data_IF_949867083171
#
_entry.id   IF_949867083171
#
_cell.length_a   1.000
_cell.length_b   1.000
_cell.length_c   1.000
_cell.angle_alpha   90.00
_cell.angle_beta   90.00
_cell.angle_gamma   90.00
#
_symmetry.space_group_name_H-M   'P 1'
#
loop_
_entity.id
_entity.type
_entity.pdbx_description
1 polymer ?
#
# COMPACT_ATOMS: atom_id res chain seq x y z
N UNK A 1 -35.62 31.93 -20.12
CA UNK A 1 -34.30 31.55 -19.96
C UNK A 1 -33.80 30.47 -19.60
N UNK A 2 -33.47 29.52 -19.95
CA UNK A 2 -32.79 28.07 -19.19
C UNK A 2 -32.00 28.24 -17.93
N UNK A 3 -31.87 28.42 -16.84
CA UNK A 3 -30.47 28.55 -15.95
C UNK A 3 -29.95 27.31 -16.00
N UNK A 4 -28.87 27.28 -16.74
CA UNK A 4 -27.99 25.53 -16.81
C UNK A 4 -27.24 26.12 -15.36
N UNK A 5 -28.01 25.43 -14.32
CA UNK A 5 -27.45 24.56 -12.63
C UNK A 5 -26.12 24.37 -12.78
N UNK A 6 -25.71 25.14 -12.06
CA UNK A 6 -23.75 25.10 -11.61
C UNK A 6 -23.73 23.29 -11.91
N UNK A 7 -23.34 23.34 -12.95
CA UNK A 7 -22.94 21.71 -13.25
C UNK A 7 -20.90 22.00 -12.61
N UNK A 8 -20.67 21.61 -11.38
CA UNK A 8 -19.55 20.61 -10.69
C UNK A 8 -18.65 19.97 -11.74
N UNK A 9 -17.84 20.09 -12.88
CA UNK A 9 -17.87 18.57 -13.55
C UNK A 9 -16.27 18.02 -13.40
N UNK A 10 -16.03 18.23 -12.10
CA UNK A 10 -14.40 17.40 -12.11
C UNK A 10 -14.21 16.73 -10.77
N UNK A 11 -14.91 16.80 -9.56
CA UNK A 11 -14.61 16.23 -8.16
C UNK A 11 -15.49 15.07 -7.86
N UNK A 12 -15.31 13.96 -8.71
CA UNK A 12 -16.00 12.66 -8.55
C UNK A 12 -15.33 11.83 -8.10
N UNK A 13 -14.15 11.93 -9.28
CA UNK A 13 -13.37 10.18 -9.18
C UNK A 13 -12.09 10.71 -8.24
N UNK A 14 -11.87 11.94 -8.30
CA UNK A 14 -10.11 12.04 -7.52
C UNK A 14 -10.51 11.78 -5.64
N UNK A 15 -11.93 12.13 -5.66
CA UNK A 15 -12.11 12.22 -4.01
C UNK A 15 -12.18 10.53 -3.60
N UNK A 16 -12.80 9.97 -4.90
CA UNK A 16 -12.90 8.09 -4.51
C UNK A 16 -11.55 7.59 -4.32
N UNK A 17 -10.50 8.27 -4.59
CA UNK A 17 -9.22 7.47 -4.95
C UNK A 17 -8.71 7.57 -3.21
N UNK A 18 -9.16 9.10 -3.15
CA UNK A 18 -8.41 9.17 -1.71
C UNK A 18 -9.15 8.91 -0.42
N UNK A 19 -10.24 8.81 -0.37
CA UNK A 19 -11.53 8.34 0.53
C UNK A 19 -10.54 7.15 0.69
N UNK A 20 -11.15 6.64 2.24
CA UNK A 20 -10.81 5.48 3.32
C UNK A 20 -11.61 4.47 2.37
N UNK A 21 -11.37 3.28 1.68
CA UNK A 21 -12.17 2.55 1.27
C UNK A 21 -11.15 1.46 0.57
N UNK A 22 -12.05 0.61 -0.65
CA UNK A 22 -11.39 -0.91 -1.39
C UNK A 22 -10.27 0.12 -2.31
N UNK A 23 -10.77 1.55 -3.14
CA UNK A 23 -10.18 1.83 -4.27
C UNK A 23 -8.69 2.63 -3.72
N UNK A 24 -8.86 3.14 -2.70
CA UNK A 24 -7.54 4.04 -1.92
C UNK A 24 -6.79 3.17 -1.47
N UNK A 25 -7.32 1.58 -1.13
CA UNK A 25 -6.03 0.79 -0.45
C UNK A 25 -5.66 -0.50 -1.79
N UNK A 26 -6.43 -0.62 -3.06
CA UNK A 26 -5.67 -0.78 -4.27
C UNK A 26 -5.11 -0.22 -4.96
N UNK A 27 -4.78 1.26 -4.74
CA UNK A 27 -3.92 2.60 -4.83
C UNK A 27 -2.97 1.97 -3.64
N UNK A 28 -2.42 1.94 -2.93
CA UNK A 28 -1.71 1.98 -2.06
C UNK A 28 -0.82 0.60 -2.72
N UNK A 29 -1.46 -0.41 -2.50
CA UNK A 29 -0.63 -1.53 -3.11
C UNK A 29 0.01 -1.48 -4.26
N UNK A 30 -1.20 -0.29 -5.49
CA UNK A 30 -0.40 -0.22 -6.63
C UNK A 30 0.65 0.39 -6.94
N UNK A 31 1.17 1.08 -5.71
CA UNK A 31 2.17 2.12 -5.42
C UNK A 31 3.32 1.65 -5.18
N UNK A 32 2.88 0.41 -4.26
CA UNK A 32 4.20 0.15 -3.91
C UNK A 32 4.50 -0.81 -4.51
N UNK A 33 4.31 -1.58 -5.44
CA UNK A 33 4.37 -2.41 -7.15
C UNK A 33 4.91 -1.64 -7.95
N UNK A 34 4.36 -0.55 -8.38
CA UNK A 34 4.88 0.54 -9.07
C UNK A 34 6.72 1.17 -8.30
N UNK A 35 6.67 1.06 -7.33
CA UNK A 35 7.77 1.55 -6.30
C UNK A 35 9.32 0.94 -7.01
N UNK A 36 8.68 -0.38 -7.26
CA UNK A 36 10.18 -1.27 -8.04
C UNK A 36 10.70 -0.42 -9.18
N UNK A 37 9.77 0.06 -9.47
CA UNK A 37 9.89 0.99 -10.83
C UNK A 37 10.87 2.56 -10.67
N UNK A 38 9.69 3.21 -9.57
CA UNK A 38 10.55 4.57 -9.64
C UNK A 38 11.16 5.09 -7.97
N UNK A 39 10.76 3.65 -7.70
CA UNK A 39 10.87 3.99 -5.77
C UNK A 39 10.30 5.30 -5.07
N UNK A 40 10.24 6.17 -5.29
CA UNK A 40 9.28 7.20 -4.51
C UNK A 40 7.78 6.87 -4.16
N UNK A 41 7.14 6.35 -5.26
CA UNK A 41 5.78 5.70 -4.98
C UNK A 41 5.26 5.27 -3.91
N UNK A 42 6.41 4.73 -3.08
CA UNK A 42 6.02 3.81 -2.10
C UNK A 42 5.78 4.66 -1.16
N UNK A 43 6.41 6.19 -0.49
CA UNK A 43 6.49 7.29 0.27
C UNK A 43 4.82 7.75 -0.09
N UNK A 44 4.37 8.00 -1.06
CA UNK A 44 2.97 8.11 -1.20
C UNK A 44 2.23 6.92 -0.60
N UNK A 45 2.07 6.10 -0.70
CA UNK A 45 1.47 4.84 -0.26
C UNK A 45 1.13 4.56 1.08
N UNK A 46 2.49 5.15 2.02
CA UNK A 46 3.05 4.97 3.49
C UNK A 46 1.92 6.10 4.17
N UNK A 47 1.97 7.28 3.02
CA UNK A 47 1.56 8.39 3.89
C UNK A 47 -0.11 8.52 3.50
N UNK A 48 -0.91 7.45 2.06
CA UNK A 48 -2.15 7.70 2.28
C UNK A 48 -2.49 6.44 3.07
N UNK A 49 -2.01 5.48 3.31
CA UNK A 49 -1.98 4.62 4.69
C UNK A 49 -2.06 4.95 6.05
N UNK A 50 -1.08 6.11 6.52
CA UNK A 50 -1.30 6.69 7.86
C UNK A 50 -2.88 7.88 7.88
N UNK A 51 -2.82 8.32 6.94
CA UNK A 51 -4.49 9.43 7.03
C UNK A 51 -5.30 8.35 6.84
N UNK A 52 -5.53 7.30 6.02
CA UNK A 52 -7.07 6.94 5.90
C UNK A 52 -7.14 6.02 7.08
N UNK A 53 -5.86 5.36 7.83
CA UNK A 53 -6.03 4.19 8.89
C UNK A 53 -7.31 4.52 10.04
N UNK A 54 -7.45 5.50 10.36
CA UNK A 54 -8.12 5.77 11.55
C UNK A 54 -9.59 6.47 11.16
N UNK A 55 -9.72 6.48 10.05
CA UNK A 55 -10.86 7.05 9.12
C UNK A 55 -11.66 5.70 8.62
N UNK A 56 -10.93 4.77 8.82
CA UNK A 56 -11.72 3.48 7.87
C UNK A 56 -12.36 2.67 8.61
N UNK A 57 -13.61 2.06 8.00
CA UNK A 57 -14.01 0.54 8.34
C UNK A 57 -13.12 0.00 9.03
N UNK A 58 -13.50 -1.11 10.14
CA UNK A 58 -12.73 -1.89 10.49
C UNK A 58 -11.97 -3.07 9.85
N UNK A 59 -13.04 -3.91 8.76
CA UNK A 59 -12.00 -4.48 7.97
C UNK A 59 -11.00 -3.60 6.99
N UNK A 60 -11.13 -2.37 6.65
CA UNK A 60 -10.00 -1.69 5.78
C UNK A 60 -9.13 -0.88 6.39
N UNK A 61 -9.55 -0.70 7.92
CA UNK A 61 -8.15 -0.37 9.10
C UNK A 61 -7.25 -1.43 8.86
N UNK A 62 -7.47 -3.07 8.45
CA UNK A 62 -6.53 -4.08 8.54
C UNK A 62 -5.94 -3.94 7.76
N UNK A 63 -6.12 -3.32 6.08
CA UNK A 63 -5.33 -3.28 5.06
C UNK A 63 -4.56 -2.32 5.22
N UNK A 64 -5.06 -0.74 6.09
CA UNK A 64 -4.09 0.49 6.03
C UNK A 64 -2.52 -0.24 7.13
N UNK A 65 -3.28 -1.18 7.99
CA UNK A 65 -1.94 -1.29 9.10
C UNK A 65 -1.13 -2.43 8.30
N UNK A 66 -1.77 -3.58 7.67
CA UNK A 66 -0.59 -4.28 6.98
C UNK A 66 -0.30 -3.42 5.46
N UNK A 67 -0.34 -2.28 5.18
CA UNK A 67 0.72 -1.66 4.41
C UNK A 67 1.43 -0.77 5.28
N UNK A 68 1.58 -0.43 5.69
CA UNK A 68 1.93 0.45 7.01
C UNK A 68 3.02 -0.24 7.71
N UNK A 69 2.84 -1.26 8.06
CA UNK A 69 3.83 -2.77 7.99
C UNK A 69 4.83 -3.33 7.50
N UNK A 70 3.96 -3.69 5.95
CA UNK A 70 4.72 -4.17 4.60
C UNK A 70 6.09 -2.92 4.19
N UNK A 71 5.94 -1.87 4.81
CA UNK A 71 6.41 -0.86 4.43
C UNK A 71 7.87 -0.68 5.34
N UNK A 72 7.74 -0.70 6.82
CA UNK A 72 8.79 -0.63 7.62
C UNK A 72 9.55 -1.82 8.02
N UNK A 73 8.79 -3.04 7.48
CA UNK A 73 9.84 -4.23 7.67
C UNK A 73 10.09 -4.39 5.96
N UNK A 74 9.84 -3.73 5.02
CA UNK A 74 10.77 -3.65 4.32
C UNK A 74 11.87 -3.02 4.15
N UNK A 75 11.90 -2.03 4.58
CA UNK A 75 12.59 -0.63 4.74
C UNK A 75 13.84 -1.16 5.58
N UNK A 76 13.31 -2.28 6.69
CA UNK A 76 14.44 -2.96 7.25
C UNK A 76 14.85 -3.91 7.07
N UNK A 77 14.36 -4.77 6.11
CA UNK A 77 15.41 -5.79 5.31
C UNK A 77 16.03 -5.53 3.85
N UNK A 78 15.66 -4.34 4.10
CA UNK A 78 16.44 -3.13 2.85
C UNK A 78 18.00 -2.57 3.19
N UNK A 79 17.91 -2.33 4.61
CA UNK A 79 18.99 -1.76 5.59
C UNK A 79 19.83 -3.13 5.44
N UNK A 80 18.86 -3.79 6.48
CA UNK A 80 20.24 -5.50 6.39
C UNK A 80 20.50 -6.00 5.43
N UNK A 81 20.30 -5.74 4.37
CA UNK A 81 20.54 -6.21 3.15
C UNK A 81 21.53 -5.27 2.36
N UNK A 82 21.30 -4.25 2.49
CA UNK A 82 22.39 -2.94 2.19
C UNK A 82 23.62 -3.48 2.91
N UNK A 83 23.44 -3.40 3.93
CA UNK A 83 24.76 -3.88 5.19
C UNK A 83 25.59 -4.97 4.50
N UNK A 84 24.74 -6.43 4.33
CA UNK A 84 25.13 -7.22 3.91
C UNK A 84 25.91 -7.27 2.65
N UNK A 85 25.51 -6.76 1.97
CA UNK A 85 26.45 -6.29 0.55
C UNK A 85 27.32 -6.48 0.38
N UNK A 86 28.14 -5.54 1.50
CA UNK A 86 30.06 -5.83 1.40
C UNK A 86 30.46 -6.86 1.76
N UNK A 87 29.40 -8.60 1.86
CA UNK A 87 30.29 -9.40 2.03
C UNK A 87 29.49 -9.93 0.55
N UNK A 88 28.99 -9.36 -0.91
CA UNK A 88 28.27 -10.03 -1.38
C UNK A 88 27.26 -10.27 -1.37
N UNK A 89 26.47 -11.47 -0.01
CA UNK A 89 25.03 -12.78 0.05
C UNK A 89 24.07 -11.11 0.33
N UNK A 90 24.23 -9.89 0.48
CA UNK A 90 23.27 -8.70 0.58
C UNK A 90 21.98 -9.02 -0.67
N UNK A 91 22.70 -9.12 -1.53
CA UNK A 91 21.45 -9.31 -3.02
C UNK A 91 20.36 -10.19 -2.71
N UNK A 92 20.77 -11.10 -2.30
CA UNK A 92 19.55 -12.32 -1.98
C UNK A 92 18.87 -11.84 -1.09
N UNK A 93 18.98 -11.06 0.22
CA UNK A 93 18.54 -10.32 0.61
C UNK A 93 17.26 -9.69 0.20
N UNK A 94 17.58 -8.85 -0.80
CA UNK A 94 16.96 -7.26 -1.68
C UNK A 94 15.72 -8.20 -2.55
N UNK A 95 16.25 -9.41 -3.18
CA UNK A 95 15.35 -10.46 -3.52
C UNK A 95 14.23 -11.03 -2.61
N UNK A 96 14.70 -11.79 -1.56
CA UNK A 96 13.80 -12.44 -0.90
C UNK A 96 12.70 -11.21 -0.62
N UNK A 97 13.46 -9.89 0.21
CA UNK A 97 12.41 -8.78 0.30
C UNK A 97 11.83 -8.55 -0.70
N UNK A 98 11.86 -8.28 -1.91
CA UNK A 98 10.97 -8.06 -3.20
C UNK A 98 10.18 -9.25 -3.28
N UNK A 99 10.31 -10.44 -3.85
CA UNK A 99 9.56 -11.15 -3.41
C UNK A 99 8.37 -11.23 -2.10
N UNK A 100 8.49 -11.26 -1.37
CA UNK A 100 7.93 -10.86 -0.32
C UNK A 100 6.98 -9.81 0.05
N UNK A 101 7.68 -8.42 -0.58
CA UNK A 101 6.44 -7.35 -0.71
C UNK A 101 5.41 -7.68 -1.78
N UNK A 102 5.99 -8.52 -2.97
CA UNK A 102 4.94 -8.04 -4.00
C UNK A 102 3.88 -9.62 -3.39
N UNK A 103 4.62 -10.66 -2.49
CA UNK A 103 3.06 -11.50 -1.98
C UNK A 103 2.25 -10.62 -1.00
N UNK A 104 3.04 -10.01 -0.46
CA UNK A 104 2.04 -9.63 0.91
C UNK A 104 0.83 -8.28 -0.01
N UNK A 105 1.48 -7.48 -0.93
CA UNK A 105 0.72 -6.84 -1.67
C UNK A 105 -0.63 -7.45 -2.64
N UNK A 106 0.01 -8.84 -3.49
CA UNK A 106 -0.99 -9.51 -4.01
C UNK A 106 -1.89 -10.11 -2.94
N UNK A 107 -1.68 -10.55 -1.64
CA UNK A 107 -2.77 -10.75 -0.92
C UNK A 107 -4.18 -9.99 -0.61
N UNK A 108 -3.17 -8.39 -0.15
CA UNK A 108 -3.90 -7.54 0.54
C UNK A 108 -4.92 -7.04 -0.89
N UNK A 109 -4.48 -6.77 -1.98
CA UNK A 109 -5.39 -6.75 -3.31
C UNK A 109 -6.28 -7.77 -4.00
N UNK A 110 -6.09 -8.99 -3.39
CA UNK A 110 -7.53 -9.77 -3.72
C UNK A 110 -8.37 -9.82 -2.19
N UNK A 111 -8.15 -10.22 -1.03
CA UNK A 111 -8.60 -9.82 -0.01
C UNK A 111 -9.53 -8.07 -0.15
N UNK A 112 -8.66 -7.01 -0.68
CA UNK A 112 -9.61 -5.82 -0.44
C UNK A 112 -10.55 -5.95 -2.23
N UNK A 113 -10.01 -6.29 -2.85
CA UNK A 113 -11.07 -6.73 -3.72
C UNK A 113 -12.41 -7.56 -3.95
N UNK A 114 -12.22 -8.48 -2.77
CA UNK A 114 -13.48 -8.93 -1.57
C UNK A 114 -14.22 -8.46 -0.33
N UNK A 115 -13.60 -6.92 -0.30
CA UNK A 115 -13.75 -6.42 0.99
C UNK A 115 -13.96 -7.01 2.38
N UNK A 116 -12.76 -7.93 2.26
CA UNK A 116 -12.61 -8.98 3.07
C UNK A 116 -11.24 -8.50 4.12
N UNK A 117 -11.36 -8.59 5.47
CA UNK A 117 -10.34 -7.91 6.51
C UNK A 117 -9.07 -8.87 6.45
N UNK A 118 -7.48 -8.24 6.22
CA UNK A 118 -6.60 -9.21 6.61
C UNK A 118 -6.34 -9.69 8.28
N UNK A 119 -6.36 -11.07 8.18
CA UNK A 119 -6.91 -12.29 9.04
C UNK A 119 -5.72 -11.47 10.38
N UNK A 120 -4.47 -11.21 10.13
CA UNK A 120 -3.57 -11.01 11.24
C UNK A 120 -2.86 -9.63 10.48
N UNK A 121 -3.28 -8.47 10.88
CA UNK A 121 -2.74 -7.46 9.64
C UNK A 121 -1.41 -6.95 10.86
N UNK A 122 -1.09 -7.52 12.16
CA UNK A 122 0.26 -7.79 12.18
C UNK A 122 1.85 -8.70 12.00
N UNK A 123 1.31 -9.86 11.29
CA UNK A 123 1.93 -10.64 10.74
C UNK A 123 2.94 -9.94 10.37
N UNK A 124 4.48 -10.56 10.66
CA UNK A 124 5.45 -10.26 9.93
C UNK A 124 5.16 -11.08 8.75
N UNK A 125 4.78 -12.16 8.30
CA UNK A 125 4.80 -13.00 7.35
C UNK A 125 3.86 -12.97 6.81
N UNK A 126 3.15 -13.65 5.17
CA UNK A 126 2.37 -13.57 4.54
C UNK A 126 0.65 -13.61 5.52
#
# INVERSE_FOLDING_TARGET
MSDPGPQTPLSRDTDRWLEPGKVNIQIIYLLYLVGFAIGVTVLVGIVLAYLNRDKAEPWARTHYTWAIRTFWIALLFAVISALLSVLLIGVLGFIATAVWIVVRCVIGLQKAAREEPITDPESWLV
#
